data_IF_456759768527
#
_entry.id   IF_456759768527
#
_cell.length_a   1.000
_cell.length_b   1.000
_cell.length_c   1.000
_cell.angle_alpha   90.00
_cell.angle_beta   90.00
_cell.angle_gamma   90.00
#
_symmetry.space_group_name_H-M   'P 1'
#
loop_
_entity.id
_entity.type
_entity.pdbx_description
1 polymer ?
#
# COMPACT_ATOMS: atom_id res chain seq x y z
N UNK A 1 -72.88 -9.54 -39.88
CA UNK A 1 -70.90 -9.37 -40.61
C UNK A 1 -70.25 -9.59 -39.69
N UNK A 2 -69.52 -10.82 -39.90
CA UNK A 2 -67.97 -11.17 -39.88
C UNK A 2 -66.55 -10.25 -39.96
N UNK A 3 -66.23 -9.91 -39.33
CA UNK A 3 -64.75 -9.26 -39.90
C UNK A 3 -63.46 -10.51 -39.65
N UNK A 4 -62.78 -10.65 -40.49
CA UNK A 4 -62.00 -11.70 -40.89
C UNK A 4 -60.24 -11.56 -39.95
N UNK A 5 -60.28 -12.46 -39.12
CA UNK A 5 -58.80 -12.38 -38.31
C UNK A 5 -57.66 -12.51 -39.78
N UNK A 6 -56.50 -11.41 -39.41
CA UNK A 6 -55.21 -11.53 -40.01
C UNK A 6 -54.47 -12.34 -39.19
N UNK A 7 -53.58 -13.36 -40.37
CA UNK A 7 -52.50 -14.17 -39.78
C UNK A 7 -51.26 -13.57 -39.11
N UNK A 8 -50.70 -14.12 -38.19
CA UNK A 8 -49.71 -13.91 -37.79
C UNK A 8 -48.28 -14.08 -38.81
N UNK A 9 -47.64 -13.49 -38.87
CA UNK A 9 -46.27 -13.69 -39.96
C UNK A 9 -44.94 -14.08 -39.17
N UNK A 10 -44.58 -15.36 -39.47
CA UNK A 10 -43.61 -16.00 -38.61
C UNK A 10 -42.21 -14.81 -38.79
N UNK A 11 -41.68 -14.52 -37.51
CA UNK A 11 -40.30 -14.03 -37.51
C UNK A 11 -39.05 -15.10 -37.60
N UNK A 12 -38.50 -14.96 -38.68
CA UNK A 12 -37.11 -15.62 -38.58
C UNK A 12 -36.09 -15.50 -37.78
N UNK A 13 -35.66 -15.74 -36.57
CA UNK A 13 -34.58 -15.96 -35.94
C UNK A 13 -33.59 -15.80 -36.93
N UNK A 14 -32.61 -15.20 -37.16
CA UNK A 14 -31.76 -14.92 -37.81
C UNK A 14 -30.38 -15.11 -36.44
N UNK A 15 -29.88 -16.37 -36.61
CA UNK A 15 -28.55 -16.61 -35.38
C UNK A 15 -27.24 -16.10 -35.69
N UNK A 16 -26.87 -14.81 -35.42
CA UNK A 16 -26.07 -14.03 -35.58
C UNK A 16 -25.05 -14.66 -34.92
N UNK A 17 -24.26 -15.60 -35.37
CA UNK A 17 -22.81 -16.33 -34.77
C UNK A 17 -21.96 -15.37 -34.72
N UNK A 18 -21.45 -14.92 -33.25
CA UNK A 18 -20.75 -13.60 -32.77
C UNK A 18 -19.14 -14.52 -32.91
N UNK A 19 -18.79 -14.13 -33.75
CA UNK A 19 -17.00 -14.60 -34.09
C UNK A 19 -16.33 -13.67 -33.00
N UNK A 20 -15.87 -14.79 -32.15
CA UNK A 20 -14.74 -14.38 -31.17
C UNK A 20 -13.26 -13.94 -31.73
N UNK A 21 -13.65 -12.86 -32.17
CA UNK A 21 -12.09 -12.28 -32.34
C UNK A 21 -11.53 -12.14 -31.01
N UNK A 22 -10.42 -12.76 -31.22
CA UNK A 22 -9.19 -13.27 -29.95
C UNK A 22 -8.79 -11.96 -30.45
N UNK A 23 -9.12 -10.63 -29.70
CA UNK A 23 -7.65 -9.02 -29.97
C UNK A 23 -6.41 -10.30 -29.36
N UNK A 24 -5.38 -9.78 -29.70
CA UNK A 24 -4.23 -9.76 -29.74
C UNK A 24 -4.15 -9.40 -28.44
N UNK A 25 -3.47 -10.59 -27.05
CA UNK A 25 -2.91 -9.91 -25.97
C UNK A 25 -2.05 -8.71 -26.43
N UNK A 26 -2.77 -7.40 -26.04
CA UNK A 26 -1.75 -6.41 -25.92
C UNK A 26 -1.14 -6.74 -24.64
N UNK A 27 0.50 -6.39 -24.97
CA UNK A 27 1.38 -6.53 -23.76
C UNK A 27 0.75 -6.25 -22.83
N UNK A 28 0.71 -6.84 -21.77
CA UNK A 28 0.05 -6.99 -20.55
C UNK A 28 1.53 -6.13 -19.56
N UNK A 29 0.62 -4.75 -19.02
CA UNK A 29 1.54 -3.87 -18.42
C UNK A 29 1.97 -4.63 -17.73
N UNK A 30 3.22 -4.19 -17.45
CA UNK A 30 3.85 -5.31 -16.31
C UNK A 30 3.29 -5.20 -14.54
N UNK A 31 2.81 -6.17 -14.20
CA UNK A 31 2.65 -6.00 -12.65
C UNK A 31 3.21 -5.61 -12.20
N UNK A 32 3.50 -4.93 -11.09
CA UNK A 32 4.37 -4.93 -10.16
C UNK A 32 5.29 -5.35 -8.85
N UNK A 33 6.27 -5.24 -9.06
CA UNK A 33 7.05 -6.27 -8.31
C UNK A 33 7.43 -5.65 -6.68
N UNK A 34 8.20 -6.09 -5.99
CA UNK A 34 8.78 -5.77 -4.75
C UNK A 34 10.39 -5.50 -4.92
N UNK A 35 11.41 -4.86 -4.75
CA UNK A 35 12.46 -4.13 -4.87
C UNK A 35 13.45 -4.02 -3.76
N UNK A 36 14.52 -4.17 -3.04
CA UNK A 36 15.11 -3.63 -2.13
C UNK A 36 16.36 -2.98 -2.76
N UNK A 37 16.81 -1.83 -2.41
CA UNK A 37 18.06 -1.21 -2.46
C UNK A 37 18.57 -0.62 -1.19
N UNK A 38 19.52 -0.63 -0.80
CA UNK A 38 20.69 -0.01 0.07
C UNK A 38 20.49 1.55 0.40
N UNK A 39 20.18 2.09 1.36
CA UNK A 39 19.92 3.47 1.37
C UNK A 39 21.17 4.06 2.43
N UNK A 40 22.79 4.99 2.25
CA UNK A 40 23.21 5.70 2.75
C UNK A 40 22.88 7.47 3.10
N UNK A 41 22.63 7.23 4.11
CA UNK A 41 22.01 8.87 4.56
C UNK A 41 23.13 9.52 5.29
N UNK A 42 24.50 9.19 5.22
CA UNK A 42 25.54 9.77 5.86
C UNK A 42 25.85 11.15 5.38
N UNK A 43 26.21 12.03 6.39
CA UNK A 43 27.29 13.30 5.77
C UNK A 43 25.32 14.14 5.02
N UNK A 44 24.11 14.15 5.51
CA UNK A 44 23.15 14.78 5.09
C UNK A 44 22.52 14.52 3.63
N UNK A 45 22.91 13.78 3.06
CA UNK A 45 22.71 13.08 1.39
C UNK A 45 22.21 11.83 1.68
N UNK A 46 21.31 11.12 0.84
CA UNK A 46 20.90 10.40 0.62
C UNK A 46 21.13 9.75 -0.46
N UNK A 47 21.77 8.42 -0.39
CA UNK A 47 22.31 7.75 -1.60
C UNK A 47 21.72 6.05 -1.80
N UNK A 48 21.70 6.16 -3.18
CA UNK A 48 20.34 4.93 -3.30
C UNK A 48 21.54 3.71 -4.10
N UNK A 49 21.50 2.46 -3.01
CA UNK A 49 22.40 1.75 -3.52
C UNK A 49 21.92 0.61 -5.03
N UNK A 50 22.47 -0.55 -5.29
CA UNK A 50 21.82 -1.43 -5.86
C UNK A 50 20.69 -1.94 -6.16
N UNK A 51 19.99 -2.37 -6.99
CA UNK A 51 18.59 -2.12 -7.45
C UNK A 51 18.01 -3.96 -7.06
N UNK A 52 17.77 -4.60 -6.38
CA UNK A 52 17.55 -5.58 -6.35
C UNK A 52 15.62 -6.36 -6.28
N UNK A 53 15.47 -7.04 -7.34
CA UNK A 53 13.74 -7.68 -7.26
C UNK A 53 13.96 -8.50 -6.23
N UNK A 54 13.21 -9.05 -5.38
CA UNK A 54 12.63 -9.78 -4.69
C UNK A 54 11.52 -10.58 -4.28
N UNK A 55 11.07 -10.37 -5.77
CA UNK A 55 9.56 -10.84 -6.13
C UNK A 55 9.36 -11.43 -7.46
N UNK A 56 10.76 -11.15 -8.18
CA UNK A 56 10.97 -11.66 -9.57
C UNK A 56 10.25 -13.09 -9.92
N UNK A 57 8.68 -12.94 -10.31
CA UNK A 57 7.93 -14.08 -11.11
C UNK A 57 6.47 -12.99 -11.48
N UNK A 58 5.34 -13.39 -12.64
CA UNK A 58 4.37 -13.37 -12.89
C UNK A 58 3.40 -13.26 -11.76
N UNK A 59 2.94 -12.06 -11.17
CA UNK A 59 1.47 -12.52 -10.14
C UNK A 59 1.74 -10.52 -9.88
N UNK A 60 0.97 -10.28 -8.84
CA UNK A 60 0.60 -8.60 -7.74
C UNK A 60 1.60 -9.50 -6.56
N UNK A 61 2.40 -8.51 -6.34
CA UNK A 61 3.53 -8.08 -5.65
C UNK A 61 3.58 -6.76 -5.19
N UNK A 62 2.99 -6.17 -3.71
CA UNK A 62 2.65 -4.85 -3.71
C UNK A 62 2.42 -4.91 -2.15
N UNK A 63 2.58 -3.27 -1.41
CA UNK A 63 2.32 -3.06 -0.20
C UNK A 63 3.59 -3.97 0.82
N UNK A 64 4.56 -3.46 0.74
CA UNK A 64 6.07 -3.85 1.81
C UNK A 64 5.84 -3.45 2.60
N UNK A 65 6.06 -3.96 4.22
CA UNK A 65 6.57 -3.07 5.18
C UNK A 65 8.16 -3.77 5.66
N UNK A 66 8.64 -3.41 6.13
CA UNK A 66 9.60 -4.39 7.25
C UNK A 66 9.41 -4.22 8.59
N UNK A 67 9.85 -5.41 8.90
CA UNK A 67 9.94 -5.90 10.30
C UNK A 67 10.30 -5.30 11.07
N UNK A 68 9.84 -4.76 12.58
CA UNK A 68 10.10 -4.60 13.40
C UNK A 68 11.89 -3.89 13.63
N UNK A 69 12.09 -5.38 13.52
CA UNK A 69 13.89 -6.05 13.89
C UNK A 69 14.61 -5.58 12.54
N UNK A 70 14.45 -5.32 10.98
CA UNK A 70 14.61 -4.92 10.16
C UNK A 70 15.44 -5.87 9.15
N UNK A 71 14.88 -7.20 9.94
CA UNK A 71 15.42 -8.08 9.30
C UNK A 71 14.60 -9.19 8.05
N UNK A 72 13.50 -8.55 7.83
CA UNK A 72 12.75 -8.85 7.05
C UNK A 72 12.07 -8.05 6.25
N UNK A 73 11.12 -8.56 5.33
CA UNK A 73 9.91 -7.34 4.68
C UNK A 73 8.95 -8.40 4.11
N UNK A 74 8.03 -7.78 4.62
CA UNK A 74 6.52 -8.50 4.48
C UNK A 74 6.03 -7.54 3.27
N UNK A 75 5.19 -8.43 2.49
CA UNK A 75 3.91 -7.67 1.45
C UNK A 75 3.10 -8.80 1.09
N UNK A 76 2.11 -7.60 0.05
CA UNK A 76 1.12 -8.50 -0.50
C UNK A 76 1.20 -9.49 -2.07
N UNK A 77 1.01 -10.79 -1.71
CA UNK A 77 1.30 -11.05 -3.21
C UNK A 77 0.38 -12.31 -3.54
N UNK A 78 -0.06 -12.40 -4.87
CA UNK A 78 -1.15 -13.07 -5.44
C UNK A 78 -0.47 -14.41 -6.05
N UNK A 79 -0.31 -15.64 -5.74
CA UNK A 79 0.36 -17.01 -6.32
C UNK A 79 -0.74 -17.73 -6.86
N UNK A 80 -0.81 -18.14 -7.41
CA UNK A 80 -1.22 -19.57 -8.27
C UNK A 80 -2.58 -19.44 -8.01
N UNK A 81 -3.43 -18.81 -7.30
CA UNK A 81 -4.69 -18.81 -6.91
C UNK A 81 -5.14 -16.64 -6.80
N UNK A 82 -6.61 -16.82 -6.59
CA UNK A 82 -6.97 -15.17 -7.19
C UNK A 82 -6.65 -14.92 -5.98
N UNK A 83 -6.32 -15.42 -4.95
CA UNK A 83 -6.33 -14.75 -3.33
C UNK A 83 -4.96 -14.15 -3.11
N UNK A 84 -5.19 -13.07 -2.35
CA UNK A 84 -3.52 -12.49 -1.85
C UNK A 84 -3.58 -13.00 -0.57
N UNK A 85 -2.39 -13.18 -0.26
CA UNK A 85 -1.57 -13.83 0.67
C UNK A 85 -0.87 -12.88 1.40
N UNK A 86 0.19 -12.62 2.38
CA UNK A 86 1.04 -12.13 3.11
C UNK A 86 2.17 -12.88 3.15
N UNK A 87 3.04 -12.29 2.75
CA UNK A 87 4.28 -12.99 2.11
C UNK A 87 5.75 -12.78 3.23
N UNK A 88 7.09 -12.83 3.89
CA UNK A 88 7.65 -12.49 4.14
C UNK A 88 8.78 -13.13 3.95
N UNK A 89 9.71 -11.91 3.32
CA UNK A 89 11.03 -12.16 2.61
C UNK A 89 12.10 -11.78 3.62
N UNK A 90 13.34 -12.71 3.66
CA UNK A 90 14.53 -12.74 4.95
C UNK A 90 15.72 -12.48 4.40
N UNK A 91 16.11 -11.01 4.77
CA UNK A 91 17.17 -9.94 4.07
C UNK A 91 18.66 -10.89 4.13
N UNK A 92 18.94 -11.88 5.13
CA UNK A 92 19.43 -12.81 5.59
C UNK A 92 19.78 -14.06 4.51
N UNK A 93 18.43 -14.64 4.61
CA UNK A 93 18.97 -15.96 3.86
C UNK A 93 18.21 -15.37 2.44
N UNK A 94 17.51 -15.00 2.53
CA UNK A 94 17.16 -14.35 0.79
C UNK A 94 16.06 -15.00 0.56
N UNK A 95 15.46 -15.71 1.71
CA UNK A 95 14.26 -16.75 1.32
C UNK A 95 12.67 -16.12 1.78
N UNK A 96 11.79 -16.25 0.54
CA UNK A 96 10.89 -15.60 0.91
C UNK A 96 9.42 -17.29 1.47
N UNK A 97 8.69 -17.06 2.06
CA UNK A 97 7.77 -17.59 3.75
C UNK A 97 6.21 -17.45 2.85
N UNK A 98 5.29 -17.68 3.23
CA UNK A 98 3.97 -17.34 3.05
C UNK A 98 3.90 -17.21 4.78
N UNK A 99 3.03 -16.30 5.29
CA UNK A 99 2.56 -15.99 6.52
C UNK A 99 1.20 -16.07 6.39
N UNK A 100 0.32 -15.84 5.46
CA UNK A 100 -0.81 -15.85 5.77
C UNK A 100 -1.45 -17.19 4.82
N UNK A 101 -2.39 -18.40 5.14
CA UNK A 101 -2.79 -19.30 4.36
C UNK A 101 -4.32 -19.59 4.93
N UNK A 102 -5.29 -18.13 4.34
CA UNK A 102 -6.28 -18.03 5.04
C UNK A 102 -7.96 -18.03 4.19
N UNK A 103 -7.30 -18.93 3.14
CA UNK A 103 -8.58 -19.05 2.08
C UNK A 103 -10.20 -19.62 2.35
N UNK A 104 -11.18 -18.76 1.92
CA UNK A 104 -10.86 -18.11 0.94
C UNK A 104 -10.60 -16.16 1.40
N UNK A 105 -10.70 -15.85 1.83
CA UNK A 105 -10.50 -14.56 2.77
C UNK A 105 -8.92 -14.32 2.02
N UNK A 106 -8.65 -12.48 1.52
CA UNK A 106 -7.34 -11.92 1.13
C UNK A 106 -6.86 -11.21 2.29
N UNK A 107 -5.74 -11.20 2.04
CA UNK A 107 -4.97 -10.53 3.44
C UNK A 107 -3.74 -9.35 2.67
N UNK A 108 -3.80 -7.86 2.98
CA UNK A 108 -3.14 -6.95 2.56
C UNK A 108 -2.93 -6.16 3.28
N UNK A 109 -1.57 -5.43 2.82
CA UNK A 109 -0.92 -4.23 3.68
C UNK A 109 -0.57 -4.37 5.14
N UNK A 110 -0.28 -5.62 5.28
CA UNK A 110 0.79 -6.29 6.96
C UNK A 110 1.46 -5.33 7.12
N UNK A 111 1.38 -4.85 8.51
CA UNK A 111 2.71 -3.98 9.51
C UNK A 111 2.26 -4.54 10.63
N UNK A 112 3.63 -5.15 11.04
CA UNK A 112 4.15 -5.37 12.53
C UNK A 112 3.64 -4.30 13.36
N UNK A 113 2.96 -5.19 14.40
CA UNK A 113 2.19 -4.45 15.77
C UNK A 113 3.37 -4.21 17.05
N UNK A 114 3.40 -2.99 16.96
CA UNK A 114 4.24 -2.63 18.71
C UNK A 114 4.41 -3.31 19.07
N UNK A 115 5.75 -3.84 19.83
CA UNK A 115 5.67 -5.08 20.35
C UNK A 115 5.78 -6.25 20.09
N UNK A 116 5.99 -6.83 18.84
CA UNK A 116 6.22 -7.65 18.01
C UNK A 116 5.26 -9.00 18.10
N UNK A 117 5.43 -9.91 17.23
CA UNK A 117 4.89 -11.33 18.01
C UNK A 117 3.60 -11.55 17.28
N UNK A 118 3.03 -10.25 16.52
CA UNK A 118 2.14 -10.30 15.11
C UNK A 118 2.14 -8.94 14.93
N UNK A 119 1.22 -9.50 13.40
CA UNK A 119 0.93 -8.39 12.29
C UNK A 119 -0.34 -8.26 12.31
N UNK A 120 -0.56 -6.73 11.79
CA UNK A 120 -2.19 -5.91 11.65
C UNK A 120 -1.90 -6.08 9.44
N UNK A 121 -3.43 -6.68 9.46
CA UNK A 121 -3.52 -6.69 8.03
C UNK A 121 -5.22 -6.17 7.56
N UNK A 122 -5.11 -5.54 6.19
CA UNK A 122 -6.31 -5.50 6.11
C UNK A 122 -6.90 -7.17 5.41
N UNK A 123 -7.69 -7.07 5.95
CA UNK A 123 -8.54 -8.88 5.17
C UNK A 123 -9.74 -8.71 4.78
N UNK A 124 -9.78 -9.15 3.47
CA UNK A 124 -10.71 -8.65 2.53
C UNK A 124 -12.18 -10.21 2.80
N UNK A 125 -12.75 -10.86 3.72
CA UNK A 125 -13.55 -11.46 4.07
C UNK A 125 -14.29 -11.77 2.84
N UNK A 126 -14.79 -13.22 3.18
CA UNK A 126 -15.69 -14.12 2.69
C UNK A 126 -17.05 -13.53 1.84
N UNK A 127 -17.56 -12.08 2.88
CA UNK A 127 -18.80 -11.65 2.71
C UNK A 127 -18.22 -10.38 1.30
N UNK A 128 -16.95 -10.12 1.33
CA UNK A 128 -16.36 -8.70 0.39
C UNK A 128 -16.01 -7.42 2.05
N UNK A 129 -16.39 -8.04 3.11
CA UNK A 129 -16.14 -7.09 3.88
C UNK A 129 -14.59 -6.99 4.62
N UNK A 130 -13.86 -5.61 4.35
CA UNK A 130 -12.78 -5.16 4.70
C UNK A 130 -12.31 -4.67 6.08
N UNK A 131 -11.64 -5.52 6.39
CA UNK A 131 -11.40 -4.77 8.55
C UNK A 131 -10.22 -4.79 8.71
N UNK A 132 -9.27 -4.27 9.22
CA UNK A 132 -8.32 -4.23 10.48
C UNK A 132 -8.18 -5.61 11.20
N UNK A 133 -7.23 -6.65 10.78
CA UNK A 133 -7.14 -7.63 11.92
C UNK A 133 -5.68 -7.75 12.39
N UNK A 134 -5.99 -8.32 13.45
CA UNK A 134 -4.48 -9.05 14.43
C UNK A 134 -4.18 -10.29 13.96
N UNK A 135 -2.95 -10.44 13.63
CA UNK A 135 -2.88 -11.88 13.48
C UNK A 135 -1.37 -12.60 14.05
N UNK A 136 -1.36 -13.33 15.30
CA UNK A 136 -0.42 -13.58 15.81
C UNK A 136 1.05 -14.30 15.09
N UNK A 137 1.93 -14.04 14.47
CA UNK A 137 3.11 -14.72 14.09
C UNK A 137 3.62 -16.24 14.43
N UNK A 138 3.17 -16.18 15.82
CA UNK A 138 3.36 -18.11 16.46
C UNK A 138 2.53 -18.82 16.43
N UNK A 139 1.23 -18.08 15.79
CA UNK A 139 -0.16 -18.84 15.49
C UNK A 139 -0.94 -18.79 16.90
N UNK A 140 -1.88 -18.79 16.76
CA UNK A 140 -3.14 -18.66 17.74
C UNK A 140 -4.76 -17.58 17.22
N UNK A 141 -5.13 -17.10 17.58
CA UNK A 141 -6.83 -16.46 17.85
C UNK A 141 -6.57 -15.32 16.92
N UNK A 142 -6.84 -15.31 15.40
CA UNK A 142 -6.95 -14.33 14.74
C UNK A 142 -8.13 -13.62 14.98
N UNK A 143 -8.55 -12.03 15.27
CA UNK A 143 -9.31 -11.13 15.31
C UNK A 143 -9.33 -9.58 14.80
N UNK A 144 -10.87 -9.55 14.62
CA UNK A 144 -10.90 -8.37 14.11
C UNK A 144 -10.60 -6.91 14.88
N UNK A 145 -9.82 -6.07 14.83
CA UNK A 145 -9.11 -4.54 16.21
C UNK A 145 -10.38 -4.09 15.91
N UNK A 146 -11.24 -3.88 15.27
CA UNK A 146 -12.24 -2.86 14.99
C UNK A 146 -13.53 -3.26 14.76
N UNK A 147 -14.52 -4.21 15.27
CA UNK A 147 -15.19 -4.99 14.37
C UNK A 147 -16.33 -4.14 13.93
N UNK A 148 -16.86 -2.82 14.30
CA UNK A 148 -17.46 -1.70 13.30
C UNK A 148 -17.39 -1.17 12.21
N UNK A 149 -15.78 -1.33 12.36
CA UNK A 149 -15.24 -0.17 11.45
C UNK A 149 -15.28 -0.87 10.21
N UNK A 150 -15.63 -0.52 9.19
CA UNK A 150 -15.51 -0.77 7.17
C UNK A 150 -16.08 0.07 6.83
N UNK A 151 -15.40 0.10 5.38
CA UNK A 151 -13.99 -0.36 5.06
C UNK A 151 -12.82 0.01 5.60
N UNK A 152 -11.98 -0.56 5.75
CA UNK A 152 -10.61 0.00 6.12
C UNK A 152 -9.56 -0.94 4.67
N UNK A 153 -9.01 0.36 4.17
CA UNK A 153 -8.70 -0.24 3.71
C UNK A 153 -6.25 0.21 3.68
N UNK A 154 -5.64 0.86 4.76
CA UNK A 154 -4.57 0.95 5.02
C UNK A 154 -4.66 1.12 6.38
N UNK A 155 -3.67 1.25 7.20
CA UNK A 155 -3.31 1.63 8.61
C UNK A 155 -1.86 1.79 9.22
N UNK A 156 -1.95 2.29 9.85
CA UNK A 156 -0.22 2.87 10.50
C UNK A 156 -0.86 2.76 11.99
N UNK A 157 0.02 2.52 12.67
CA UNK A 157 0.28 2.36 14.58
C UNK A 157 0.87 3.47 14.81
N UNK A 158 0.61 4.27 16.06
CA UNK A 158 0.89 5.32 16.21
C UNK A 158 2.03 4.92 17.51
N UNK A 159 1.10 3.87 18.18
CA UNK A 159 1.92 3.36 19.13
C UNK A 159 1.12 1.91 19.64
N UNK A 160 1.96 1.12 20.42
CA UNK A 160 1.21 0.10 21.16
C UNK A 160 -0.57 -0.23 20.95
N UNK A 161 -0.85 1.19 21.53
CA UNK A 161 -2.62 0.80 21.28
C UNK A 161 -3.35 1.78 20.42
N UNK A 162 -2.38 2.74 19.60
CA UNK A 162 -3.35 3.69 18.94
C UNK A 162 -2.88 3.54 17.32
N UNK A 163 -3.72 3.32 16.79
CA UNK A 163 -3.50 2.92 15.27
C UNK A 163 -4.62 3.94 14.06
N UNK A 164 -4.16 4.66 13.56
CA UNK A 164 -4.57 5.43 12.32
C UNK A 164 -5.27 4.41 11.23
N UNK A 165 -6.52 4.62 10.36
CA UNK A 165 -6.61 3.65 9.69
C UNK A 165 -7.07 4.69 8.47
N UNK A 166 -7.14 4.48 7.13
CA UNK A 166 -7.98 4.87 5.87
C UNK A 166 -8.94 3.93 5.80
N UNK A 167 -10.14 4.46 5.88
CA UNK A 167 -11.30 4.50 5.50
C UNK A 167 -11.76 4.32 4.47
N UNK A 168 -12.25 3.43 2.87
CA UNK A 168 -12.69 4.22 2.00
C UNK A 168 -14.26 4.49 2.29
N UNK A 169 -14.18 5.32 1.24
CA UNK A 169 -15.24 5.74 0.99
C UNK A 169 -15.49 7.33 0.00
N UNK A 170 -16.81 8.05 -0.24
CA UNK A 170 -17.03 9.31 -0.94
C UNK A 170 -17.17 10.10 -0.03
N UNK A 171 -16.67 10.94 0.55
CA UNK A 171 -15.16 11.06 0.65
C UNK A 171 -14.80 9.70 1.72
N UNK A 172 -13.45 9.63 1.46
CA UNK A 172 -12.75 8.84 2.18
C UNK A 172 -12.13 9.55 3.71
N UNK A 173 -11.70 9.10 4.75
CA UNK A 173 -12.30 9.26 5.55
C UNK A 173 -10.52 8.67 6.83
N UNK A 174 -10.00 9.54 7.81
CA UNK A 174 -8.84 9.11 8.65
C UNK A 174 -9.27 8.42 9.79
N UNK A 175 -9.16 7.87 10.16
CA UNK A 175 -10.07 7.25 11.76
C UNK A 175 -9.02 7.02 12.58
N UNK A 176 -8.75 7.34 13.76
CA UNK A 176 -7.58 6.94 15.08
C UNK A 176 -8.88 5.94 15.68
N UNK A 177 -7.95 4.61 16.21
CA UNK A 177 -8.51 3.56 16.73
C UNK A 177 -7.99 3.57 17.84
N UNK A 178 -8.52 3.58 19.48
CA UNK A 178 -7.78 2.75 20.76
C UNK A 178 -8.12 1.52 20.74
N UNK A 179 -7.13 0.32 20.79
CA UNK A 179 -7.21 -0.75 20.86
C UNK A 179 -7.86 -1.13 22.01
N UNK A 180 -7.34 -0.66 23.26
CA UNK A 180 -7.64 -1.06 24.15
C UNK A 180 -9.32 -0.43 25.04
N UNK A 181 -10.00 0.35 24.71
CA UNK A 181 -11.02 0.90 24.74
C UNK A 181 -12.24 0.68 23.79
N UNK A 182 -11.58 0.19 22.30
CA UNK A 182 -12.08 0.01 20.90
C UNK A 182 -12.97 1.27 20.66
N UNK A 183 -12.74 2.34 21.05
CA UNK A 183 -12.98 4.02 20.45
C UNK A 183 -12.36 4.14 19.09
N UNK A 184 -13.49 4.76 18.23
CA UNK A 184 -13.21 5.19 17.10
C UNK A 184 -13.87 6.65 17.00
N UNK A 185 -12.48 7.87 16.44
CA UNK A 185 -11.99 8.92 16.30
C UNK A 185 -12.60 9.11 14.73
N UNK A 186 -12.88 10.18 14.35
CA UNK A 186 -12.98 10.53 12.47
C UNK A 186 -12.27 11.48 12.84
N UNK A 187 -10.75 11.84 12.30
CA UNK A 187 -10.27 13.09 12.21
C UNK A 187 -10.06 13.79 11.27
N UNK A 188 -10.45 13.62 10.12
CA UNK A 188 -10.50 14.13 8.52
C UNK A 188 -10.81 13.18 7.65
N UNK A 189 -12.04 14.08 6.64
CA UNK A 189 -12.20 13.18 5.47
C UNK A 189 -10.86 14.08 3.88
N UNK A 190 -11.37 13.20 3.02
CA UNK A 190 -10.85 13.03 2.02
C UNK A 190 -8.85 13.00 2.59
N UNK A 191 -8.68 12.38 2.28
CA UNK A 191 -7.74 11.81 2.72
C UNK A 191 -6.62 10.16 1.58
N UNK A 192 -5.63 10.65 1.62
CA UNK A 192 -4.94 9.69 0.85
C UNK A 192 -4.67 8.46 1.74
N UNK A 193 -4.30 6.98 0.91
CA UNK A 193 -4.19 5.65 1.56
C UNK A 193 -2.76 5.81 2.30
N UNK A 194 -1.46 6.46 1.81
CA UNK A 194 -0.16 6.92 2.89
C UNK A 194 -0.63 7.28 4.12
N UNK A 195 0.02 6.61 4.93
CA UNK A 195 -0.09 6.55 6.22
C UNK A 195 1.54 5.90 7.07
N UNK A 196 1.71 6.94 7.51
CA UNK A 196 2.98 6.32 8.23
C UNK A 196 2.72 6.86 9.60
N UNK A 197 4.10 6.46 10.80
CA UNK A 197 4.08 7.06 12.06
C UNK A 197 5.54 8.33 11.63
N UNK A 198 5.19 9.31 12.54
CA UNK A 198 6.47 10.22 12.74
C UNK A 198 7.55 9.49 13.23
N UNK A 199 8.99 9.42 13.09
CA UNK A 199 9.57 8.74 13.74
C UNK A 199 10.39 9.75 14.78
N UNK A 200 10.90 8.51 15.50
CA UNK A 200 10.69 9.10 17.62
C UNK A 200 9.53 9.74 17.73
N UNK A 201 8.42 9.45 17.52
CA UNK A 201 7.13 10.22 18.00
C UNK A 201 5.84 9.37 18.17
N UNK A 202 5.01 9.89 18.72
CA UNK A 202 3.29 9.34 18.70
C UNK A 202 2.65 9.50 17.31
N UNK A 203 2.53 10.60 16.99
CA UNK A 203 2.19 11.49 15.24
C UNK A 203 2.24 10.57 14.44
N UNK A 204 1.24 10.44 13.66
CA UNK A 204 1.00 9.88 12.58
C UNK A 204 1.13 10.85 10.98
N UNK A 205 1.56 10.58 10.21
CA UNK A 205 1.76 11.27 8.92
C UNK A 205 0.88 10.66 8.01
N UNK A 206 -0.02 11.89 7.32
CA UNK A 206 -1.04 11.42 5.90
C UNK A 206 -0.70 12.31 5.03
N UNK A 207 -1.52 11.64 3.72
CA UNK A 207 -2.09 12.49 2.66
C UNK A 207 -3.42 13.13 3.11
N UNK A 208 -3.73 14.84 3.03
CA UNK A 208 -4.30 15.03 2.43
C UNK A 208 -4.75 15.11 0.82
N UNK A 209 -5.80 15.05 0.49
CA UNK A 209 -6.65 15.22 -1.20
C UNK A 209 -7.51 16.22 -0.92
N UNK A 210 -7.89 17.11 0.50
CA UNK A 210 -9.04 18.24 0.54
C UNK A 210 -8.73 19.47 -0.86
N UNK A 211 -7.65 19.57 -1.18
CA UNK A 211 -7.11 20.02 -2.42
C UNK A 211 -7.14 19.69 -3.59
N UNK A 212 -7.81 19.75 -4.55
CA UNK A 212 -7.77 18.87 -6.24
C UNK A 212 -6.49 19.45 -6.94
N UNK A 213 -5.86 20.43 -6.65
CA UNK A 213 -4.83 20.64 -7.01
C UNK A 213 -3.35 20.64 -6.80
N UNK A 214 -3.24 20.18 -5.17
CA UNK A 214 -2.49 19.67 -4.36
C UNK A 214 -2.39 18.97 -2.97
N UNK A 215 -1.84 17.89 -3.12
CA UNK A 215 -1.71 16.69 -1.90
C UNK A 215 -0.85 17.05 -1.12
N UNK A 216 -0.91 17.18 0.21
CA UNK A 216 -0.37 17.91 1.62
C UNK A 216 0.17 16.44 2.47
N UNK A 217 1.15 16.74 2.79
CA UNK A 217 1.68 15.47 3.37
C UNK A 217 0.95 16.30 5.08
N UNK A 218 0.35 15.34 5.86
CA UNK A 218 -0.31 16.18 6.95
C UNK A 218 0.56 15.68 8.32
N UNK A 219 0.51 16.07 9.64
CA UNK A 219 0.97 15.77 10.54
C UNK A 219 -0.31 15.45 12.14
N UNK A 220 -1.32 14.65 12.05
CA UNK A 220 -1.83 14.25 13.00
C UNK A 220 -1.06 13.96 14.45
N UNK A 221 -1.27 14.71 15.33
CA UNK A 221 -0.88 14.50 17.07
C UNK A 221 -1.50 13.27 18.00
N UNK A 222 -1.81 12.32 18.02
CA UNK A 222 -2.69 11.50 18.82
C UNK A 222 -3.34 11.62 19.56
N UNK A 223 -2.56 12.64 20.45
CA UNK A 223 -3.15 13.14 22.11
C UNK A 223 -3.81 14.29 22.29
N UNK A 224 -3.74 14.91 20.75
CA UNK A 224 -4.53 16.45 21.19
C UNK A 224 -5.14 16.27 19.90
N UNK A 225 -5.16 15.56 18.76
CA UNK A 225 -5.78 15.33 17.85
C UNK A 225 -5.81 16.93 16.96
N UNK A 226 -4.53 17.55 17.16
CA UNK A 226 -4.33 18.61 16.46
C UNK A 226 -3.56 18.36 15.02
N UNK A 227 -4.07 18.80 13.88
CA UNK A 227 -3.25 18.04 12.68
C UNK A 227 -2.83 19.60 12.05
N UNK A 228 -1.16 19.14 11.58
CA UNK A 228 -0.57 20.28 10.88
C UNK A 228 -0.19 20.30 9.87
N UNK A 229 0.00 21.13 8.35
CA UNK A 229 0.69 20.79 7.08
C UNK A 229 1.83 20.27 7.01
N UNK A 230 2.60 19.36 6.62
CA UNK A 230 3.92 19.90 6.79
C UNK A 230 4.88 20.04 5.25
N UNK A 231 4.28 19.16 4.10
CA UNK A 231 5.10 19.73 2.93
C UNK A 231 3.98 19.59 2.22
N UNK A 232 4.36 20.12 0.71
CA UNK A 232 3.64 20.02 -0.44
C UNK A 232 4.03 18.36 -0.91
N UNK A 233 3.41 17.09 -1.49
CA UNK A 233 3.28 16.29 -2.36
C UNK A 233 4.29 16.55 -3.49
N UNK A 234 5.15 16.05 -4.35
CA UNK A 234 5.55 16.03 -5.54
C UNK A 234 3.92 15.72 -6.59
N UNK A 235 3.83 16.29 -7.87
CA UNK A 235 2.65 15.93 -8.41
C UNK A 235 2.52 14.36 -9.18
N UNK A 236 1.79 13.76 -8.76
CA UNK A 236 1.67 12.80 -9.72
C UNK A 236 2.03 11.58 -8.43
N UNK A 237 2.62 11.83 -7.05
CA UNK A 237 2.75 10.81 -6.00
C UNK A 237 1.59 10.83 -5.17
N UNK A 238 1.55 9.90 -4.25
CA UNK A 238 0.95 9.78 -3.22
C UNK A 238 1.69 8.94 -2.18
N UNK A 239 2.30 8.49 -2.38
CA UNK A 239 3.06 7.27 -1.39
C UNK A 239 4.99 8.35 -0.83
N UNK A 240 4.94 8.28 0.06
CA UNK A 240 5.65 8.31 0.87
C UNK A 240 6.48 7.54 1.82
N UNK A 241 7.85 7.78 2.12
CA UNK A 241 8.22 7.18 3.89
C UNK A 241 8.60 8.29 3.98
N UNK A 242 9.35 7.57 5.80
CA UNK A 242 10.10 8.41 6.73
C UNK A 242 10.89 8.04 6.89
N UNK A 243 12.72 8.66 6.62
CA UNK A 243 13.46 7.91 7.00
C UNK A 243 13.90 8.47 8.37
N UNK A 244 14.17 7.48 9.33
CA UNK A 244 14.32 7.72 10.84
C UNK A 244 15.25 9.14 11.17
N UNK A 245 15.95 9.93 10.20
CA UNK A 245 16.32 11.09 10.83
C UNK A 245 15.43 12.21 10.92
N UNK A 246 13.86 12.04 10.27
CA UNK A 246 13.19 12.72 9.89
C UNK A 246 13.04 13.85 8.53
N UNK A 247 13.71 13.17 7.56
CA UNK A 247 13.49 13.70 6.39
C UNK A 247 12.37 12.30 5.55
N UNK A 248 11.98 13.15 4.46
CA UNK A 248 10.93 12.44 3.82
C UNK A 248 11.49 11.59 2.13
N UNK A 249 11.56 10.49 2.27
CA UNK A 249 11.46 10.09 0.65
C UNK A 249 10.13 9.34 0.12
N UNK A 250 10.20 10.15 -1.37
CA UNK A 250 8.77 9.50 -2.14
C UNK A 250 9.32 9.05 -3.52
N UNK A 251 8.55 8.60 -4.52
CA UNK A 251 8.88 8.04 -5.83
C UNK A 251 7.83 9.05 -6.63
N UNK A 252 8.06 9.33 -7.81
CA UNK A 252 7.18 9.72 -8.97
C UNK A 252 8.18 8.63 -10.03
N UNK A 253 7.29 8.12 -10.96
CA UNK A 253 8.02 7.82 -12.45
C UNK A 253 9.02 6.78 -12.06
N UNK A 254 10.40 6.70 -12.58
CA UNK A 254 11.25 5.78 -12.31
C UNK A 254 12.18 6.33 -10.75
N UNK A 255 12.43 8.05 -10.54
CA UNK A 255 12.93 8.93 -9.76
C UNK A 255 12.56 8.49 -8.19
N UNK A 256 13.39 8.76 -6.99
CA UNK A 256 13.25 8.80 -6.13
C UNK A 256 13.40 10.17 -5.61
N UNK A 257 12.71 10.99 -4.65
CA UNK A 257 12.98 12.41 -4.35
C UNK A 257 13.02 12.34 -2.59
N UNK A 258 13.85 13.27 -2.24
CA UNK A 258 14.45 13.47 -0.53
C UNK A 258 13.51 15.11 -0.67
N UNK A 259 12.77 14.89 0.58
CA UNK A 259 13.02 16.32 1.35
C UNK A 259 12.91 16.56 2.54
N UNK A 260 13.87 17.54 2.74
CA UNK A 260 14.62 17.71 4.73
C UNK A 260 13.43 19.04 5.12
N UNK A 261 12.64 18.53 6.26
CA UNK A 261 11.43 19.26 6.58
C UNK A 261 12.43 20.36 7.45
N UNK A 262 13.51 20.04 7.64
CA UNK A 262 13.84 21.08 8.63
C UNK A 262 14.56 22.16 8.20
N UNK A 263 15.49 22.28 6.55
CA UNK A 263 16.33 22.68 6.07
C UNK A 263 15.20 23.93 4.71
N UNK A 264 14.75 23.31 4.00
CA UNK A 264 13.81 23.76 3.13
C UNK A 264 12.78 22.72 2.62
N UNK A 265 11.63 23.14 3.32
CA UNK A 265 10.64 22.50 2.48
C UNK A 265 10.42 21.91 1.02
N UNK A 266 11.30 21.15 0.37
CA UNK A 266 11.56 21.34 -1.11
C UNK A 266 11.74 19.54 -1.42
N UNK A 267 11.59 18.90 -2.29
CA UNK A 267 11.71 17.51 -2.62
C UNK A 267 13.57 17.83 -3.63
N UNK A 268 14.36 17.58 -3.40
CA UNK A 268 15.35 16.92 -3.86
C UNK A 268 14.98 15.65 -4.97
N UNK A 269 15.46 15.47 -5.90
CA UNK A 269 16.23 14.29 -6.93
C UNK A 269 16.68 13.49 -5.95
N UNK A 270 17.19 12.59 -5.55
CA UNK A 270 18.17 11.53 -4.93
C UNK A 270 18.93 10.27 -5.79
N UNK A 271 17.74 10.01 -6.86
CA UNK A 271 18.26 8.84 -7.72
C UNK A 271 17.34 8.65 -8.98
N UNK A 272 17.90 8.42 -9.89
CA UNK A 272 17.00 7.99 -11.29
C UNK A 272 17.04 6.30 -11.18
N UNK A 273 16.03 5.31 -10.97
CA UNK A 273 15.89 3.86 -11.21
C UNK A 273 15.75 3.61 -12.58
N UNK A 274 15.39 4.15 -13.89
CA UNK A 274 15.17 3.84 -14.85
C UNK A 274 16.63 3.32 -15.37
N UNK A 275 17.43 3.29 -15.48
CA UNK A 275 18.47 2.30 -15.52
C UNK A 275 19.02 0.79 -14.76
N UNK A 276 18.12 1.03 -13.67
CA UNK A 276 17.82 -0.53 -13.26
C UNK A 276 16.13 -0.93 -13.44
N UNK A 277 15.81 -0.38 -14.89
CA UNK A 277 14.94 -1.28 -15.41
C UNK A 277 13.60 -1.10 -14.48
N UNK A 278 13.26 -0.22 -13.70
CA UNK A 278 12.01 0.16 -13.30
C UNK A 278 12.14 1.39 -13.31
N UNK A 279 10.13 1.32 -13.84
CA UNK A 279 9.39 2.10 -13.92
C UNK A 279 7.90 2.05 -12.62
N UNK A 280 7.35 3.80 -12.78
CA UNK A 280 5.98 3.72 -12.33
C UNK A 280 6.23 3.27 -10.69
N UNK A 281 7.12 3.86 -9.97
CA UNK A 281 7.39 3.51 -8.24
C UNK A 281 5.84 4.00 -7.83
N UNK A 282 5.10 3.74 -7.02
CA UNK A 282 4.14 3.36 -6.73
C UNK A 282 3.81 3.49 -5.19
N UNK A 283 4.78 2.65 -4.54
CA UNK A 283 4.91 2.51 -2.97
C UNK A 283 6.36 2.44 -2.43
N UNK A 284 6.38 2.65 -1.53
CA UNK A 284 7.94 2.78 -0.96
C UNK A 284 8.03 2.48 0.96
N UNK A 285 8.79 1.51 1.19
CA UNK A 285 8.84 1.47 2.73
C UNK A 285 10.39 1.56 2.74
N UNK A 286 10.77 2.03 4.16
CA UNK A 286 12.14 2.26 4.88
C UNK A 286 12.47 1.59 5.85
N UNK A 287 13.89 0.92 6.49
CA UNK A 287 13.73 0.28 7.56
C UNK A 287 14.27 0.64 8.76
N UNK A 288 13.71 0.34 9.75
CA UNK A 288 13.92 1.02 10.67
C UNK A 288 15.32 1.70 10.81
N UNK A 289 16.68 1.32 10.76
CA UNK A 289 17.83 1.76 10.71
C UNK A 289 17.97 2.64 9.48
N UNK A 290 17.00 2.69 8.57
CA UNK A 290 17.17 3.56 7.73
C UNK A 290 18.41 3.32 6.15
N UNK A 291 18.47 2.22 6.96
CA UNK A 291 19.90 1.62 5.41
C UNK A 291 19.34 0.71 4.50
N UNK A 292 18.07 0.49 4.34
CA UNK A 292 17.37 0.16 3.26
C UNK A 292 16.05 0.81 2.61
N UNK A 293 15.56 0.49 1.67
CA UNK A 293 14.08 1.01 1.20
C UNK A 293 14.01 -0.25 0.35
N UNK A 294 12.63 -0.49 0.43
CA UNK A 294 11.53 -1.34 -0.56
C UNK A 294 10.42 -0.31 -1.11
N UNK A 295 10.72 -0.75 -2.50
CA UNK A 295 10.31 -0.26 -3.47
C UNK A 295 9.19 -0.67 -4.43
N UNK A 296 8.16 -0.54 -4.59
CA UNK A 296 7.02 -1.34 -5.43
C UNK A 296 7.12 -0.62 -6.88
N UNK A 297 7.78 -1.41 -7.84
CA UNK A 297 7.95 -0.42 -8.83
C UNK A 297 7.28 -1.80 -10.31
N UNK A 298 6.82 -0.85 -11.54
CA UNK A 298 7.19 -2.00 -12.83
C UNK A 298 8.25 -1.88 -13.37
N UNK A 299 8.25 -3.72 -13.42
CA UNK A 299 9.67 -4.16 -13.79
C UNK A 299 9.45 -3.57 -15.76
N UNK A 300 10.54 -2.63 -16.11
CA UNK A 300 10.25 -2.38 -17.76
C UNK A 300 11.22 -3.69 -18.44
N UNK A 301 9.96 -3.88 -19.24
CA UNK A 301 11.33 -5.28 -19.94
C UNK A 301 12.42 -5.17 -20.52
N UNK A 302 13.14 -5.96 -20.02
CA UNK A 302 14.63 -5.64 -20.97
C UNK A 302 14.65 -6.11 -22.17
N UNK A 303 14.89 -5.19 -23.17
CA UNK A 303 15.48 -4.99 -24.23
C UNK A 303 16.24 -6.02 -24.92
N UNK A 304 15.67 -7.25 -24.89
CA UNK A 304 16.57 -7.88 -25.45
C UNK A 304 17.08 -8.11 -26.59
#
# INVERSE_FOLDING_TARGET
>A
MPRRFANPRSALVALLALGLLHAPLGAQAGQPDVFIATLDTAGGTVRVGAVHNITERPGYDNQPSFALDGRSVFYTSTRGDAQADIYRYSLTSRRTERVTTTAPESEYSAVEVPGGGAISVIRVERDSTQRLWQLPLGGGDQLPLFPTLKPVGYQAWADARRVAMFVLGTPSALVLGDRASGALDTVMFNVGRSLHRVPGSSRISFVSKAYEAAWYIMSLDVDTRVVVPLVRLPAGTEDYAWLPDGRLIAGSGSALFVCDLARQSQWEQVADLGSSALSSISRLAVSPSGDMVAIVAVPTASRR
#
